data_IF_234481464972
#
_entry.id   IF_234481464972
#
_cell.length_a   1.000
_cell.length_b   1.000
_cell.length_c   1.000
_cell.angle_alpha   90.00
_cell.angle_beta   90.00
_cell.angle_gamma   90.00
#
_symmetry.space_group_name_H-M   'P 1'
#
loop_
_entity.id
_entity.type
_entity.pdbx_description
1 polymer ?
#
# COMPACT_ATOMS: atom_id res chain seq x y z
N UNK A 1 -19.74 8.95 20.44
CA UNK A 1 -19.59 9.23 18.62
C UNK A 1 -19.55 7.28 18.62
N UNK A 2 -20.48 6.69 18.32
CA UNK A 2 -20.26 4.50 18.22
C UNK A 2 -20.14 5.20 16.42
N UNK A 3 -18.79 4.69 15.71
CA UNK A 3 -19.37 4.68 14.96
C UNK A 3 -19.58 3.18 13.98
N UNK A 4 -20.69 4.04 13.66
CA UNK A 4 -21.61 2.40 13.19
C UNK A 4 -20.97 2.25 11.79
N UNK A 5 -21.03 0.98 11.28
CA UNK A 5 -20.92 0.49 9.47
C UNK A 5 -19.66 0.05 9.87
N UNK A 6 -18.33 -0.02 10.33
CA UNK A 6 -17.36 -0.23 8.89
C UNK A 6 -16.67 -1.66 9.90
N UNK A 7 -17.35 -2.68 9.03
CA UNK A 7 -16.91 -4.32 9.79
C UNK A 7 -14.74 -4.33 9.76
N UNK A 8 -14.91 -4.82 10.50
CA UNK A 8 -13.80 -4.70 11.08
C UNK A 8 -12.79 -5.60 9.88
N UNK A 9 -11.46 -5.34 9.29
CA UNK A 9 -10.80 -5.82 8.29
C UNK A 9 -10.45 -7.64 8.95
N UNK A 10 -10.34 -8.29 8.32
CA UNK A 10 -9.72 -9.84 8.69
C UNK A 10 -8.49 -9.94 9.47
N UNK A 11 -8.01 -10.68 10.12
CA UNK A 11 -6.93 -10.60 10.50
C UNK A 11 -5.85 -11.06 9.83
N UNK A 12 -6.37 -12.07 8.47
CA UNK A 12 -5.36 -12.16 7.82
C UNK A 12 -4.84 -11.44 6.72
N UNK A 13 -6.01 -10.64 6.11
CA UNK A 13 -5.55 -9.16 5.12
C UNK A 13 -4.90 -8.01 5.62
N UNK A 14 -5.44 -8.20 7.72
CA UNK A 14 -4.04 -7.42 8.62
C UNK A 14 -2.75 -8.05 8.15
N UNK A 15 -2.71 -9.17 8.34
CA UNK A 15 -1.46 -9.52 8.46
C UNK A 15 -0.18 -9.52 6.85
N UNK A 16 -1.07 -10.27 6.00
CA UNK A 16 -0.75 -10.15 4.64
C UNK A 16 0.13 -8.50 4.25
N UNK A 17 -0.73 -7.78 4.64
CA UNK A 17 -0.45 -6.41 4.87
C UNK A 17 0.48 -5.37 5.29
N UNK A 18 0.61 -5.71 6.65
CA UNK A 18 1.57 -5.79 7.59
C UNK A 18 3.21 -6.41 7.22
N UNK A 19 2.77 -7.64 6.73
CA UNK A 19 4.43 -8.31 6.13
C UNK A 19 5.10 -7.53 4.78
N UNK A 20 3.70 -7.36 3.75
CA UNK A 20 4.23 -6.59 2.50
C UNK A 20 5.13 -4.96 2.82
N UNK A 21 4.36 -4.01 3.98
CA UNK A 21 4.47 -3.02 4.33
C UNK A 21 6.19 -3.30 5.08
N UNK A 22 6.79 -4.31 5.94
CA UNK A 22 7.69 -4.53 6.59
C UNK A 22 8.91 -5.20 6.41
N UNK A 23 8.73 -5.41 5.09
CA UNK A 23 9.44 -5.80 4.00
C UNK A 23 10.85 -4.38 3.53
N UNK A 24 12.07 -4.81 4.13
CA UNK A 24 12.80 -3.62 4.48
C UNK A 24 13.01 -3.50 2.53
N UNK A 25 13.12 -4.13 1.47
CA UNK A 25 13.41 -4.08 0.35
C UNK A 25 12.97 -3.33 -0.66
N UNK A 26 11.44 -3.30 -0.45
CA UNK A 26 10.67 -2.45 -0.86
C UNK A 26 9.84 -1.27 -0.69
N UNK A 27 10.36 -0.43 0.34
CA UNK A 27 9.41 0.82 0.30
C UNK A 27 8.80 1.43 0.84
N UNK A 28 8.27 2.49 0.11
CA UNK A 28 6.77 3.38 0.36
C UNK A 28 6.07 2.33 -0.76
N UNK A 29 4.55 1.95 -0.53
CA UNK A 29 4.03 1.58 -1.47
C UNK A 29 2.99 1.98 -1.72
N UNK A 30 2.25 2.43 -3.49
CA UNK A 30 0.77 2.77 -3.15
C UNK A 30 -0.17 1.61 -3.28
N UNK A 31 -1.61 2.23 -2.42
CA UNK A 31 -2.26 1.12 -2.41
C UNK A 31 -2.19 0.64 -3.65
N UNK A 32 -2.15 0.90 -4.77
CA UNK A 32 -2.24 -0.35 -6.10
C UNK A 32 -0.93 -1.11 -5.76
N UNK A 33 0.02 -0.91 -5.80
CA UNK A 33 1.90 -1.88 -5.47
C UNK A 33 0.87 -2.65 -4.23
N UNK A 34 0.39 -2.09 -2.71
CA UNK A 34 0.21 -3.19 -2.10
C UNK A 34 -1.01 -4.30 -2.55
N UNK A 35 -2.17 -3.79 -3.50
CA UNK A 35 -2.70 -4.96 -3.62
C UNK A 35 -2.13 -5.76 -4.48
N UNK A 36 -1.48 -5.43 -5.54
CA UNK A 36 -0.76 -6.36 -5.95
C UNK A 36 0.39 -7.38 -5.75
N UNK A 37 0.89 -6.99 -4.96
CA UNK A 37 1.73 -8.20 -4.25
C UNK A 37 1.04 -8.64 -3.12
N UNK A 38 0.04 -8.10 -2.82
CA UNK A 38 -1.00 -9.26 -1.96
C UNK A 38 -1.46 -10.11 -2.81
N UNK A 39 -1.93 -10.12 -3.57
CA UNK A 39 -2.48 -11.24 -4.76
C UNK A 39 -1.31 -12.06 -5.04
N UNK A 40 -0.11 -11.75 -5.14
CA UNK A 40 0.82 -12.61 -5.09
C UNK A 40 1.20 -13.54 -4.06
N UNK A 41 1.16 -13.37 -2.77
CA UNK A 41 1.06 -13.80 -1.53
C UNK A 41 0.23 -15.27 -1.31
N UNK A 42 0.76 -16.36 -1.43
CA UNK A 42 -0.05 -17.68 -1.26
C UNK A 42 -0.96 -18.04 -0.23
N UNK A 43 -2.58 -17.83 -0.04
CA UNK A 43 -2.67 -18.21 1.23
C UNK A 43 -2.05 -19.32 2.47
N UNK A 44 -1.82 -20.21 1.64
CA UNK A 44 -1.24 -21.61 2.19
C UNK A 44 0.20 -21.36 3.43
N UNK A 45 1.13 -20.34 2.24
CA UNK A 45 2.04 -19.82 3.17
C UNK A 45 2.04 -19.06 4.44
N UNK A 46 0.64 -18.89 4.81
CA UNK A 46 0.39 -17.86 5.95
C UNK A 46 0.11 -18.72 7.55
N UNK A 47 -0.09 -20.68 7.49
CA UNK A 47 0.60 -21.08 8.67
C UNK A 47 -1.07 -21.14 9.16
N UNK A 48 -2.11 -20.44 8.42
CA UNK A 48 -3.44 -19.86 9.00
C UNK A 48 -4.41 -21.79 9.21
N UNK A 49 -5.26 -22.25 10.38
CA UNK A 49 -6.30 -22.98 10.54
C UNK A 49 -6.59 -23.04 9.33
N UNK A 50 -6.83 -23.96 8.23
CA UNK A 50 -8.26 -23.80 7.15
C UNK A 50 -9.46 -23.67 7.70
N UNK A 51 -10.05 -22.54 7.83
CA UNK A 51 -11.24 -21.80 8.72
C UNK A 51 -12.01 -22.45 7.26
N UNK A 52 -12.97 -23.56 7.98
CA UNK A 52 -13.76 -24.06 6.91
C UNK A 52 -14.55 -22.81 5.93
N UNK A 53 -14.77 -22.91 4.73
CA UNK A 53 -15.20 -22.22 4.05
C UNK A 53 -17.05 -22.02 4.72
N UNK A 54 -16.72 -20.60 5.33
CA UNK A 54 -18.41 -20.26 5.72
C UNK A 54 -18.86 -19.89 4.49
N UNK A 55 -19.68 -20.71 3.81
CA UNK A 55 -20.78 -20.69 2.60
C UNK A 55 -21.52 -19.16 3.27
N UNK A 56 -21.19 -17.99 2.81
CA UNK A 56 -22.27 -17.13 3.12
C UNK A 56 -22.67 -17.59 1.66
N UNK A 57 -24.47 -17.29 2.41
CA UNK A 57 -25.40 -17.16 1.54
C UNK A 57 -25.36 -15.76 0.45
N UNK A 58 -26.09 -16.20 -0.33
CA UNK A 58 -26.03 -14.86 -1.70
C UNK A 58 -27.21 -14.23 -0.92
N UNK A 59 -27.05 -12.92 -0.49
CA UNK A 59 -28.18 -12.18 -0.64
C UNK A 59 -28.73 -11.45 -1.84
N UNK A 60 -29.73 -11.86 -2.39
CA UNK A 60 -29.91 -11.31 -3.71
C UNK A 60 -30.27 -9.69 -3.55
N UNK A 61 -29.87 -8.54 -4.67
CA UNK A 61 -30.21 -7.53 -4.70
C UNK A 61 -29.22 -6.78 -4.81
N UNK A 62 -28.16 -6.32 -5.69
CA UNK A 62 -27.63 -5.46 -6.53
C UNK A 62 -26.98 -5.92 -7.03
N UNK A 63 -26.72 -5.21 -8.64
CA UNK A 63 -25.89 -5.20 -9.57
C UNK A 63 -24.18 -5.13 -9.17
N UNK A 64 -23.72 -6.47 -8.80
CA UNK A 64 -22.83 -6.91 -7.56
C UNK A 64 -21.61 -6.66 -8.64
N UNK A 65 -20.67 -5.92 -8.71
CA UNK A 65 -19.47 -5.63 -9.08
C UNK A 65 -18.66 -6.98 -8.84
N UNK A 66 -18.33 -7.71 -10.18
CA UNK A 66 -17.79 -9.20 -9.89
C UNK A 66 -16.48 -9.24 -9.43
N UNK A 67 -16.38 -9.31 -7.83
CA UNK A 67 -15.61 -9.49 -6.73
C UNK A 67 -14.58 -10.42 -7.57
N UNK A 68 -13.07 -9.97 -8.28
CA UNK A 68 -12.24 -10.50 -8.71
C UNK A 68 -11.54 -11.81 -7.99
N UNK A 69 -11.54 -11.62 -6.88
CA UNK A 69 -11.17 -12.96 -6.00
C UNK A 69 -11.70 -13.07 -4.51
N UNK A 70 -13.11 -14.00 -4.62
CA UNK A 70 -13.44 -14.12 -3.44
C UNK A 70 -13.26 -14.62 -2.45
N UNK A 71 -12.40 -15.32 -2.47
CA UNK A 71 -11.79 -16.15 -1.72
C UNK A 71 -10.38 -15.98 -0.89
N UNK A 72 -9.83 -14.59 -1.75
CA UNK A 72 -8.33 -14.26 -1.30
C UNK A 72 -8.87 -13.17 -0.24
N UNK A 73 -8.29 -13.01 0.94
CA UNK A 73 -8.37 -11.85 2.18
C UNK A 73 -8.56 -10.73 1.90
N UNK A 74 -8.34 -10.05 0.79
CA UNK A 74 -8.06 -8.99 0.15
C UNK A 74 -8.67 -9.28 -0.93
N UNK A 75 -10.54 -8.76 -0.89
CA UNK A 75 -11.01 -9.11 -1.81
C UNK A 75 -11.19 -7.86 -3.02
N UNK A 76 -10.41 -6.48 -2.47
CA UNK A 76 -10.50 -5.54 -3.80
C UNK A 76 -9.68 -4.67 -3.60
N UNK A 77 -9.28 -3.56 -4.52
CA UNK A 77 -8.64 -2.34 -4.16
C UNK A 77 -9.21 -1.21 -2.98
N UNK A 78 -10.60 -1.24 -2.75
CA UNK A 78 -11.14 -0.30 -2.38
C UNK A 78 -11.33 -0.94 -0.62
N UNK A 79 -11.55 -2.13 -0.65
CA UNK A 79 -11.39 -2.89 0.88
C UNK A 79 -10.15 -3.03 1.34
N UNK A 80 -9.07 -2.93 0.77
CA UNK A 80 -8.44 -3.14 1.38
C UNK A 80 -7.79 -1.06 1.87
N UNK A 81 -8.06 -0.43 1.08
CA UNK A 81 -7.55 1.01 1.02
C UNK A 81 -9.06 1.47 2.13
N UNK A 82 -10.23 1.35 2.23
CA UNK A 82 -11.04 1.52 3.10
C UNK A 82 -11.17 1.21 4.62
N UNK A 83 -10.85 -0.07 4.43
CA UNK A 83 -10.55 -1.16 5.57
C UNK A 83 -9.64 -1.33 6.25
N UNK A 84 -8.36 -2.18 5.40
CA UNK A 84 -7.38 -2.58 5.53
C UNK A 84 -6.27 -1.57 6.40
N UNK A 85 -6.22 -0.56 5.20
CA UNK A 85 -5.21 0.15 5.38
C UNK A 85 -5.83 1.60 6.56
N UNK A 86 -6.98 1.92 6.12
CA UNK A 86 -7.58 3.01 7.58
C UNK A 86 -7.55 2.63 9.01
N UNK A 87 -7.92 0.89 9.18
CA UNK A 87 -7.62 0.36 10.18
C UNK A 87 -5.98 0.42 10.81
N UNK A 88 -5.30 0.05 10.17
CA UNK A 88 -3.27 0.17 10.50
C UNK A 88 -3.30 1.52 10.70
N UNK A 89 -3.92 3.01 10.17
CA UNK A 89 -3.75 3.84 9.96
C UNK A 89 -3.73 4.41 11.47
N UNK A 90 -5.39 4.07 11.98
CA UNK A 90 -6.26 4.31 13.28
C UNK A 90 -5.01 3.42 13.92
N UNK A 91 -4.66 2.83 13.88
CA UNK A 91 -3.68 1.69 15.04
C UNK A 91 -2.09 2.15 14.84
N UNK A 92 -2.22 3.99 14.04
CA UNK A 92 -0.90 4.01 14.13
C UNK A 92 0.40 2.95 13.66
N UNK A 93 0.53 1.83 13.25
CA UNK A 93 1.20 1.11 12.58
C UNK A 93 1.56 1.72 11.12
N UNK A 94 1.01 2.52 10.21
CA UNK A 94 1.46 2.70 9.31
C UNK A 94 1.00 4.38 8.91
N UNK A 95 1.31 4.75 8.10
CA UNK A 95 1.55 6.02 7.72
C UNK A 95 1.43 6.74 6.14
N UNK A 96 0.36 7.40 6.25
CA UNK A 96 0.44 8.33 4.54
C UNK A 96 1.22 9.06 4.29
N UNK A 97 2.28 8.88 3.45
CA UNK A 97 3.16 10.09 3.07
C UNK A 97 3.18 10.65 1.39
N UNK A 98 3.62 12.03 1.45
CA UNK A 98 3.45 12.34 -0.09
C UNK A 98 4.91 12.38 -0.28
N UNK A 99 5.06 11.64 -1.61
CA UNK A 99 6.51 11.53 -2.35
C UNK A 99 5.99 12.62 -4.04
N UNK A 100 7.04 13.28 -3.75
CA UNK A 100 7.17 14.49 -5.34
C UNK A 100 8.67 12.97 -5.53
N UNK A 101 8.24 12.10 -6.63
CA UNK A 101 9.58 11.53 -7.48
C UNK A 101 9.75 11.91 -8.82
N UNK A 102 10.85 11.91 -9.67
CA UNK A 102 10.46 11.85 -11.29
C UNK A 102 9.71 10.68 -11.96
N UNK A 103 8.79 11.08 -12.90
CA UNK A 103 8.32 10.25 -13.84
C UNK A 103 9.41 9.37 -14.38
N UNK A 104 8.76 7.98 -14.18
CA UNK A 104 9.55 6.93 -15.16
C UNK A 104 9.63 7.47 -16.43
N UNK A 105 10.62 6.70 -17.57
CA UNK A 105 10.35 7.13 -19.16
C UNK A 105 8.39 6.80 -19.71
N UNK A 106 8.49 5.56 -18.78
CA UNK A 106 7.11 4.84 -19.37
C UNK A 106 5.61 5.13 -18.66
N UNK A 107 6.19 5.98 -17.99
CA UNK A 107 4.86 7.16 -16.91
C UNK A 107 4.79 8.34 -17.51
N UNK A 108 5.83 8.74 -18.41
CA UNK A 108 5.65 10.17 -19.21
C UNK A 108 5.44 9.87 -20.68
N UNK A 109 5.48 8.57 -21.05
CA UNK A 109 4.96 8.20 -22.45
C UNK A 109 3.35 7.90 -22.22
N UNK A 110 2.93 7.34 -21.23
CA UNK A 110 1.36 7.05 -20.94
C UNK A 110 0.61 8.49 -20.85
N UNK A 111 1.61 9.47 -19.98
CA UNK A 111 0.69 10.91 -19.63
C UNK A 111 1.06 11.28 -20.86
N UNK A 112 1.74 11.14 -21.66
CA UNK A 112 1.92 12.18 -22.84
C UNK A 112 0.57 11.40 -23.95
N UNK A 113 0.33 10.17 -23.52
CA UNK A 113 -0.28 9.54 -24.78
C UNK A 113 -1.99 10.32 -24.34
N UNK A 114 -1.92 9.90 -22.67
CA UNK A 114 -3.31 10.09 -22.18
C UNK A 114 -3.71 12.17 -22.71
N UNK A 115 -2.79 12.44 -22.56
CA UNK A 115 -3.07 14.42 -23.13
C UNK A 115 -3.06 14.25 -24.56
N UNK A 116 -2.29 13.75 -25.40
CA UNK A 116 -2.90 14.06 -26.73
C UNK A 116 -4.23 13.15 -27.35
N UNK A 117 -4.77 12.11 -26.42
CA UNK A 117 -6.24 11.60 -26.66
C UNK A 117 -7.13 13.15 -26.00
N UNK A 118 -6.35 13.95 -26.00
CA UNK A 118 -7.74 14.97 -25.00
C UNK A 118 -6.75 16.47 -25.67
N UNK A 119 -6.12 16.63 -26.06
CA UNK A 119 -4.84 17.84 -26.66
C UNK A 119 -4.19 16.88 -27.77
N UNK A 120 -4.33 16.86 -28.77
CA UNK A 120 -3.63 16.64 -30.27
C UNK A 120 -1.87 16.82 -30.12
N UNK A 121 -2.47 18.23 -30.04
CA UNK A 121 -0.84 19.25 -30.22
C UNK A 121 0.13 18.95 -28.95
N UNK A 122 -0.38 18.36 -27.92
CA UNK A 122 0.19 18.06 -26.47
C UNK A 122 2.01 17.55 -27.01
N UNK A 123 2.83 18.05 -26.13
CA UNK A 123 4.05 17.89 -26.80
C UNK A 123 4.74 17.21 -25.06
N UNK A 124 5.68 16.27 -25.51
CA UNK A 124 6.50 16.22 -24.05
C UNK A 124 7.03 17.12 -22.89
N UNK A 125 7.70 18.31 -23.03
CA UNK A 125 7.17 19.49 -22.30
C UNK A 125 5.91 19.27 -21.41
N UNK A 126 5.21 19.16 -21.99
CA UNK A 126 3.67 19.56 -21.56
C UNK A 126 2.99 17.96 -20.24
N UNK A 127 4.37 17.21 -20.16
CA UNK A 127 4.59 16.24 -19.09
C UNK A 127 4.91 16.63 -17.96
N UNK A 128 4.23 16.79 -17.13
CA UNK A 128 5.42 17.01 -15.51
C UNK A 128 6.67 16.11 -15.34
N UNK A 129 7.68 16.83 -14.58
CA UNK A 129 8.45 15.84 -14.76
C UNK A 129 8.51 14.87 -13.76
N UNK A 130 8.12 15.95 -12.34
CA UNK A 130 7.75 14.98 -11.31
C UNK A 130 6.85 14.73 -11.02
N UNK A 131 6.60 13.27 -10.36
CA UNK A 131 5.10 12.72 -10.04
C UNK A 131 4.67 13.04 -8.69
N UNK A 132 3.55 13.85 -8.62
CA UNK A 132 2.98 13.55 -7.06
C UNK A 132 2.37 12.37 -6.60
N UNK A 133 2.56 11.53 -5.82
CA UNK A 133 2.08 10.27 -5.16
C UNK A 133 1.91 9.87 -3.56
N UNK A 134 0.52 9.77 -3.39
CA UNK A 134 0.74 9.21 -1.94
C UNK A 134 1.09 7.69 -1.77
N UNK A 135 1.87 7.49 -0.94
CA UNK A 135 2.20 6.57 -0.41
C UNK A 135 1.89 5.68 0.73
N UNK A 136 2.53 4.88 1.05
CA UNK A 136 1.82 3.99 2.57
C UNK A 136 3.20 3.27 2.67
N UNK A 137 4.04 3.32 4.57
CA UNK A 137 5.07 2.83 4.83
C UNK A 137 4.71 2.69 5.98
N UNK A 138 5.25 1.62 6.52
CA UNK A 138 5.36 1.48 7.83
C UNK A 138 5.16 2.27 9.29
N UNK A 139 4.70 2.81 9.80
CA UNK A 139 5.07 3.58 10.99
C UNK A 139 6.37 3.49 11.67
N UNK A 140 7.76 3.78 11.44
CA UNK A 140 8.92 3.14 12.10
C UNK A 140 8.23 3.76 13.67
N UNK A 141 8.47 2.67 14.43
CA UNK A 141 9.07 3.05 15.83
C UNK A 141 10.38 3.71 15.78
N UNK A 142 10.21 5.07 16.13
CA UNK A 142 11.21 5.99 16.04
C UNK A 142 12.39 5.32 16.73
N UNK A 143 13.19 4.46 15.70
CA UNK A 143 14.51 4.08 16.43
C UNK A 143 15.54 5.73 16.28
N UNK A 144 15.01 5.73 17.70
CA UNK A 144 16.06 7.12 18.32
C UNK A 144 17.29 6.60 17.70
N UNK A 145 17.49 6.74 16.11
CA UNK A 145 19.42 6.24 15.91
C UNK A 145 19.31 7.72 16.62
N UNK A 146 19.77 7.49 18.40
CA UNK A 146 20.66 8.78 18.66
C UNK A 146 21.89 8.34 17.69
N UNK A 147 22.49 8.64 16.73
CA UNK A 147 23.74 8.93 16.33
C UNK A 147 24.38 9.88 17.59
N UNK A 148 24.95 8.80 18.71
CA UNK A 148 26.08 8.72 19.48
C UNK A 148 27.60 8.81 18.30
N UNK A 149 27.20 10.16 17.76
CA UNK A 149 28.94 10.54 17.27
C UNK A 149 29.30 10.68 18.36
N UNK A 150 30.46 9.32 18.69
CA UNK A 150 31.64 9.12 19.70
C UNK A 150 32.57 9.92 19.01
N UNK A 151 32.67 11.10 19.37
CA UNK A 151 33.88 11.55 19.30
C UNK A 151 34.75 11.11 20.04
N UNK A 152 35.62 10.80 19.02
CA UNK A 152 36.65 9.59 19.60
C UNK A 152 38.00 10.23 19.15
N UNK A 153 37.84 11.75 19.87
CA UNK A 153 38.87 12.51 19.03
C UNK A 153 40.28 12.06 20.20
N UNK A 154 41.52 12.54 20.08
CA UNK A 154 42.50 12.16 21.14
C UNK A 154 43.11 11.36 21.39
N UNK A 155 44.42 10.63 20.76
CA UNK A 155 45.20 10.56 21.02
C UNK A 155 46.56 9.57 20.58
N UNK A 156 47.32 9.64 20.06
CA UNK A 156 48.97 9.39 19.63
C UNK A 156 49.78 10.59 19.07
N UNK A 157 50.23 11.56 19.87
CA UNK A 157 51.35 11.65 19.10
C UNK A 157 52.45 10.80 20.12
N UNK A 158 53.33 10.92 18.57
CA UNK A 158 54.68 9.75 19.09
C UNK A 158 55.55 9.72 17.92
#
# INVERSE_FOLDING_TARGET
>A
MRLCGVVPPTPEAVYIVRNILRDPNVGPLTTKGIYYRALQVKPETLGLPKTPATKSQPEQGKKSDIIPYPYHPIRSKSYLKDTVLYFLERRREIEKIHVFRKATPKERSRMLQALREKKPSANVSDVPENIDQWMWRPRGLIRRSGSRIGGEEDSNAM
#
